data_IF_214730985534
#
_entry.id   IF_214730985534
#
_cell.length_a   1.000
_cell.length_b   1.000
_cell.length_c   1.000
_cell.angle_alpha   90.00
_cell.angle_beta   90.00
_cell.angle_gamma   90.00
#
_symmetry.space_group_name_H-M   'P 1'
#
loop_
_entity.id
_entity.type
_entity.pdbx_description
1 polymer ?
#
# COMPACT_ATOMS: atom_id res chain seq x y z
N UNK A 1 31.21 -14.83 -7.81
CA UNK A 1 30.80 -13.51 -6.35
C UNK A 1 31.10 -12.26 -6.77
N UNK A 2 30.09 -11.65 -7.08
CA UNK A 2 30.21 -10.27 -7.41
C UNK A 2 30.64 -9.23 -6.30
N UNK A 3 32.20 -8.76 -6.21
CA UNK A 3 32.16 -7.93 -4.88
C UNK A 3 31.34 -6.50 -5.29
N UNK A 4 30.53 -6.15 -4.13
CA UNK A 4 29.89 -5.12 -4.20
C UNK A 4 31.05 -3.98 -3.94
N UNK A 5 31.47 -2.52 -5.04
CA UNK A 5 31.68 -1.71 -4.99
C UNK A 5 30.79 -0.78 -5.26
N UNK A 6 30.50 0.05 -3.95
CA UNK A 6 29.31 1.45 -4.61
C UNK A 6 30.15 2.17 -5.31
N UNK A 7 29.95 2.65 -6.67
CA UNK A 7 30.52 3.97 -7.44
C UNK A 7 30.64 5.40 -6.56
N UNK A 8 30.39 5.26 -5.62
CA UNK A 8 30.20 6.63 -4.69
C UNK A 8 30.30 6.34 -3.19
N UNK A 9 31.19 6.41 -2.24
CA UNK A 9 30.90 6.40 -1.13
C UNK A 9 29.98 6.82 -0.23
N UNK A 10 28.33 5.94 0.08
CA UNK A 10 27.33 6.36 0.62
C UNK A 10 27.69 6.01 2.33
N UNK A 11 26.95 6.62 2.79
CA UNK A 11 26.95 6.79 4.66
C UNK A 11 25.65 5.95 4.66
N UNK A 12 25.98 5.04 5.57
CA UNK A 12 24.98 3.76 5.81
C UNK A 12 24.65 3.87 7.51
N UNK A 13 23.00 4.09 7.83
CA UNK A 13 22.78 3.18 9.11
C UNK A 13 22.68 1.65 9.00
N UNK A 14 23.36 0.90 10.29
CA UNK A 14 23.01 -0.61 10.44
C UNK A 14 21.90 -0.91 11.51
N UNK A 15 21.17 -1.46 11.14
CA UNK A 15 19.97 -1.65 11.41
C UNK A 15 20.09 -3.10 12.40
N UNK A 16 19.47 -3.67 14.10
CA UNK A 16 19.49 -4.73 14.21
C UNK A 16 19.88 -4.94 15.70
N UNK A 17 20.11 -5.87 16.34
CA UNK A 17 20.46 -6.15 17.98
C UNK A 17 22.19 -5.27 17.86
N UNK A 18 22.41 -4.42 18.93
CA UNK A 18 23.25 -3.82 18.76
C UNK A 18 24.81 -4.77 19.18
N UNK A 19 25.07 -5.28 19.48
CA UNK A 19 26.36 -6.42 19.58
C UNK A 19 26.60 -6.41 17.90
N UNK A 20 25.81 -6.89 16.63
CA UNK A 20 26.05 -7.65 15.86
C UNK A 20 25.87 -6.57 14.83
N UNK A 21 25.21 -5.40 15.16
CA UNK A 21 25.36 -3.93 14.53
C UNK A 21 26.73 -3.37 14.33
N UNK A 22 26.68 -3.54 15.88
CA UNK A 22 28.59 -2.53 16.15
C UNK A 22 29.48 -3.72 15.24
N UNK A 23 29.62 -5.09 15.13
CA UNK A 23 30.59 -5.96 14.50
C UNK A 23 30.12 -5.41 13.69
N UNK A 24 29.34 -5.25 12.51
CA UNK A 24 29.27 -5.04 11.02
C UNK A 24 29.58 -3.55 10.53
N UNK A 25 29.05 -2.63 11.89
CA UNK A 25 30.10 -1.18 11.42
C UNK A 25 31.28 -1.22 11.30
N UNK A 26 31.98 -2.20 12.63
CA UNK A 26 33.27 -2.05 12.45
C UNK A 26 34.14 -2.57 11.63
N UNK A 27 33.70 -3.52 10.74
CA UNK A 27 34.22 -4.43 10.21
C UNK A 27 34.13 -3.36 8.19
N UNK A 28 32.87 -2.76 8.69
CA UNK A 28 32.71 -1.25 7.30
C UNK A 28 33.78 -0.83 7.26
N UNK A 29 33.84 -0.34 8.26
CA UNK A 29 34.87 0.77 9.04
C UNK A 29 36.25 0.46 8.76
N UNK A 30 36.84 -0.66 9.23
CA UNK A 30 38.34 -1.07 8.83
C UNK A 30 38.70 -1.47 6.72
N UNK A 31 37.80 -1.81 6.12
CA UNK A 31 37.25 -1.97 4.64
C UNK A 31 36.85 -0.47 3.83
N UNK A 32 37.51 0.60 3.99
CA UNK A 32 37.18 1.93 3.07
C UNK A 32 36.67 1.69 1.47
N UNK A 33 37.19 1.00 1.20
CA UNK A 33 37.40 0.80 -0.35
C UNK A 33 35.96 0.08 -0.39
N UNK A 34 34.79 -0.84 0.25
CA UNK A 34 34.03 -1.40 0.16
C UNK A 34 32.87 0.04 -0.66
N UNK A 35 33.29 1.03 -0.02
CA UNK A 35 32.37 2.33 -0.39
C UNK A 35 30.82 2.35 0.31
N UNK A 36 30.94 1.63 1.67
CA UNK A 36 29.71 2.15 2.79
C UNK A 36 30.44 2.13 3.67
N UNK A 37 30.11 3.90 4.56
CA UNK A 37 30.62 4.45 5.23
C UNK A 37 29.35 4.51 6.86
N UNK A 38 29.37 3.26 7.81
CA UNK A 38 28.67 3.53 8.66
C UNK A 38 28.70 4.64 9.47
N UNK A 39 27.59 5.78 10.07
CA UNK A 39 27.29 6.47 10.99
C UNK A 39 26.80 6.44 12.06
N UNK A 40 25.86 5.16 11.88
CA UNK A 40 24.98 5.26 13.49
C UNK A 40 24.58 3.78 13.47
N UNK A 41 23.73 3.20 14.30
CA UNK A 41 23.13 2.07 14.49
C UNK A 41 22.03 2.33 15.21
N UNK A 42 20.63 1.54 14.57
CA UNK A 42 19.74 1.64 15.01
C UNK A 42 19.20 0.28 15.85
N UNK A 43 18.38 0.63 17.22
CA UNK A 43 17.93 -0.28 17.80
C UNK A 43 16.99 0.02 18.59
N UNK A 44 16.19 -0.85 19.25
CA UNK A 44 15.42 -0.91 20.07
C UNK A 44 16.10 -0.46 21.84
N UNK A 45 17.21 -1.24 21.98
CA UNK A 45 17.86 -1.26 23.52
C UNK A 45 19.00 -0.95 23.36
N UNK A 46 19.34 0.41 23.77
CA UNK A 46 20.53 1.09 24.18
C UNK A 46 21.75 0.15 24.88
N UNK A 47 22.29 -0.73 24.57
CA UNK A 47 23.40 -0.93 25.71
C UNK A 47 24.34 0.16 25.44
N UNK A 48 25.22 0.31 26.56
CA UNK A 48 25.84 0.92 26.34
C UNK A 48 27.93 0.54 25.43
N UNK A 49 27.17 -0.53 24.64
CA UNK A 49 28.26 -0.62 23.55
C UNK A 49 29.53 0.62 23.10
N UNK A 50 31.12 0.53 23.08
CA UNK A 50 31.34 1.35 22.95
C UNK A 50 31.36 1.56 20.87
N UNK A 51 31.33 2.25 20.15
CA UNK A 51 31.00 2.29 18.91
C UNK A 51 30.71 3.15 18.35
N UNK A 52 29.79 2.82 17.45
CA UNK A 52 29.30 4.39 16.85
C UNK A 52 27.94 4.62 17.64
N UNK A 53 27.11 5.95 17.18
CA UNK A 53 26.08 6.20 17.99
C UNK A 53 24.97 5.67 17.98
N UNK A 54 24.71 5.13 18.76
CA UNK A 54 22.97 4.69 18.90
C UNK A 54 21.87 5.24 18.77
N UNK A 55 21.14 5.05 17.69
CA UNK A 55 19.65 5.41 17.61
C UNK A 55 18.73 4.96 17.98
N UNK A 56 17.53 5.52 18.98
CA UNK A 56 16.68 4.57 19.30
C UNK A 56 15.04 4.94 18.79
N UNK A 57 14.93 6.07 18.67
CA UNK A 57 13.70 6.63 18.11
C UNK A 57 13.98 7.07 16.26
N UNK A 58 12.41 7.30 16.15
CA UNK A 58 11.95 7.64 14.75
C UNK A 58 12.93 8.76 14.76
N UNK A 59 12.79 9.67 15.61
CA UNK A 59 13.34 11.46 15.01
C UNK A 59 15.04 11.55 15.21
N UNK A 60 15.54 10.73 15.69
CA UNK A 60 16.89 10.43 15.71
C UNK A 60 17.13 9.85 14.71
N UNK A 61 16.73 8.92 13.69
CA UNK A 61 16.79 8.50 12.62
C UNK A 61 16.98 9.09 11.69
N UNK A 62 15.76 10.08 11.77
CA UNK A 62 15.37 11.51 10.53
C UNK A 62 16.58 12.17 10.23
N UNK A 63 16.95 12.47 11.47
CA UNK A 63 18.14 13.71 11.89
C UNK A 63 19.19 13.22 11.18
N UNK A 64 19.76 12.12 12.02
CA UNK A 64 20.92 11.32 11.40
C UNK A 64 20.73 11.21 9.29
N UNK A 65 19.43 10.49 8.99
CA UNK A 65 19.32 10.64 7.44
C UNK A 65 20.26 11.93 6.98
N UNK A 66 19.40 13.01 7.17
CA UNK A 66 19.58 14.48 6.78
C UNK A 66 20.85 15.33 6.86
N UNK A 67 21.68 14.93 8.21
CA UNK A 67 22.88 15.43 8.71
C UNK A 67 24.09 14.89 8.19
N UNK A 68 23.98 13.36 7.59
CA UNK A 68 24.70 12.50 7.24
C UNK A 68 24.57 12.81 6.02
N UNK A 69 23.37 12.64 5.32
CA UNK A 69 23.30 12.32 3.84
C UNK A 69 23.39 11.08 3.67
N UNK A 70 22.41 10.15 4.48
CA UNK A 70 22.34 8.63 4.48
C UNK A 70 21.74 8.06 2.86
N UNK A 71 22.28 7.47 2.55
CA UNK A 71 21.83 6.63 1.34
C UNK A 71 21.66 5.14 1.54
N UNK A 72 22.30 4.66 2.59
CA UNK A 72 22.39 3.43 2.30
C UNK A 72 22.06 2.72 3.41
N UNK A 73 21.01 1.78 4.00
CA UNK A 73 20.34 0.94 5.21
C UNK A 73 21.00 -0.19 5.08
N UNK A 74 21.46 -1.12 6.20
CA UNK A 74 22.11 -2.27 6.41
C UNK A 74 21.41 -2.88 7.43
N UNK A 75 20.47 -3.90 7.24
CA UNK A 75 19.81 -5.30 7.96
C UNK A 75 20.66 -6.39 8.85
N UNK A 76 20.80 -6.08 9.89
CA UNK A 76 22.15 -7.31 10.29
C UNK A 76 21.28 -8.63 10.32
N UNK A 77 19.54 -8.74 11.02
CA UNK A 77 19.17 -9.77 11.53
C UNK A 77 18.23 -9.80 10.74
N UNK A 78 17.89 -11.14 10.26
CA UNK A 78 16.25 -11.41 9.61
C UNK A 78 14.54 -10.98 10.00
N UNK A 79 14.61 -10.72 11.45
CA UNK A 79 13.94 -10.45 12.58
C UNK A 79 13.53 -9.25 12.39
N UNK A 80 14.46 -7.87 11.83
CA UNK A 80 14.36 -6.61 12.01
C UNK A 80 13.76 -6.57 10.48
N UNK A 81 13.11 -6.87 9.99
CA UNK A 81 12.25 -7.20 8.41
C UNK A 81 11.11 -7.27 8.84
N UNK A 82 10.75 -8.23 9.67
CA UNK A 82 9.45 -8.15 10.27
C UNK A 82 8.97 -7.34 11.46
N UNK A 83 9.43 -6.67 12.41
CA UNK A 83 9.54 -6.08 13.50
C UNK A 83 9.93 -4.13 13.30
N UNK A 84 10.49 -4.00 12.04
CA UNK A 84 10.59 -2.94 11.49
C UNK A 84 10.31 -2.67 9.99
N UNK A 85 9.70 -3.06 9.42
CA UNK A 85 9.38 -3.20 7.86
C UNK A 85 9.00 -2.17 7.53
N UNK A 86 7.92 -1.78 8.91
CA UNK A 86 7.74 0.27 8.41
C UNK A 86 8.68 1.42 7.54
N UNK A 87 9.26 1.20 8.98
CA UNK A 87 10.55 1.60 8.84
C UNK A 87 12.02 1.61 7.68
N UNK A 88 12.11 0.52 7.55
CA UNK A 88 12.91 0.26 6.37
C UNK A 88 12.13 0.93 5.25
N UNK A 89 10.74 0.62 4.84
CA UNK A 89 9.58 1.10 4.00
C UNK A 89 9.88 2.58 3.59
N UNK A 90 10.10 3.34 4.83
CA UNK A 90 10.06 5.02 4.75
C UNK A 90 11.34 5.37 4.39
N UNK A 91 12.54 4.60 5.43
CA UNK A 91 13.79 4.50 4.15
C UNK A 91 14.06 4.16 2.98
N UNK A 92 13.95 3.51 2.34
CA UNK A 92 13.59 3.01 0.98
C UNK A 92 12.52 4.07 0.17
N UNK A 93 11.38 4.91 0.46
CA UNK A 93 10.81 5.71 0.05
C UNK A 93 11.22 7.32 0.17
N UNK A 94 12.35 7.25 0.96
CA UNK A 94 13.01 8.67 0.99
C UNK A 94 14.47 8.11 0.15
N UNK A 95 14.58 7.41 -0.82
CA UNK A 95 15.43 7.10 -1.50
C UNK A 95 16.37 6.26 -1.27
N UNK A 96 16.79 5.74 0.16
CA UNK A 96 17.87 4.91 0.76
C UNK A 96 18.08 3.45 -0.08
N UNK A 97 18.93 2.77 -0.15
CA UNK A 97 18.97 1.63 -0.93
C UNK A 97 19.20 0.70 0.69
N UNK A 98 17.85 -0.36 0.49
CA UNK A 98 18.50 -1.50 2.01
C UNK A 98 18.47 -3.00 1.52
N UNK A 99 20.03 -2.98 2.82
CA UNK A 99 20.33 -4.35 2.04
C UNK A 99 20.77 -5.29 3.63
N UNK A 100 20.31 -6.25 3.19
CA UNK A 100 20.25 -6.87 4.47
C UNK A 100 21.48 -8.05 4.26
N UNK A 101 22.43 -8.08 5.32
CA UNK A 101 23.88 -8.24 5.70
C UNK A 101 23.16 -9.67 6.94
N UNK A 102 23.87 -10.76 5.93
CA UNK A 102 24.18 -11.69 6.70
C UNK A 102 25.25 -11.92 7.44
N UNK A 103 25.47 -12.10 9.32
CA UNK A 103 26.41 -11.48 10.50
C UNK A 103 26.96 -12.96 10.76
N UNK A 104 25.57 -13.81 10.45
CA UNK A 104 26.36 -15.04 11.39
C UNK A 104 26.48 -16.26 10.51
N UNK A 105 26.27 -16.36 9.75
CA UNK A 105 26.12 -17.28 8.10
C UNK A 105 26.55 -17.16 7.42
N UNK A 106 27.56 -17.71 6.55
CA UNK A 106 27.65 -17.63 5.19
C UNK A 106 26.36 -18.17 4.31
N UNK A 107 25.72 -17.43 4.04
CA UNK A 107 24.87 -18.16 3.09
C UNK A 107 25.39 -18.59 1.68
N UNK A 108 25.01 -19.60 1.24
CA UNK A 108 25.82 -20.37 -0.13
C UNK A 108 24.87 -19.64 -1.00
N UNK A 109 23.64 -19.38 -1.10
CA UNK A 109 22.93 -18.37 -1.68
C UNK A 109 22.91 -17.15 -1.99
N UNK A 110 23.57 -15.98 -1.36
CA UNK A 110 24.08 -14.82 -1.59
C UNK A 110 24.97 -14.75 -3.15
N UNK A 111 24.29 -13.61 -3.37
CA UNK A 111 25.15 -13.19 -4.58
C UNK A 111 26.28 -11.90 -4.60
N UNK A 112 25.82 -12.02 -3.92
CA UNK A 112 27.03 -10.48 -3.47
C UNK A 112 27.81 -9.88 -2.13
N UNK A 113 28.97 -9.51 -2.41
CA UNK A 113 29.94 -9.71 -0.78
C UNK A 113 29.92 -8.24 -0.96
N UNK A 114 29.95 -7.87 0.49
CA UNK A 114 29.96 -6.40 1.28
C UNK A 114 31.13 -6.61 2.30
N UNK A 115 32.30 -6.38 2.12
CA UNK A 115 33.66 -6.42 3.53
C UNK A 115 33.08 -7.71 4.22
N UNK A 116 33.15 -8.22 3.14
CA UNK A 116 33.24 -9.75 3.47
C UNK A 116 32.27 -10.52 4.01
N UNK A 117 31.20 -9.40 4.13
CA UNK A 117 29.77 -10.38 4.31
C UNK A 117 28.84 -11.00 3.46
N UNK A 118 27.92 -11.54 3.26
CA UNK A 118 27.35 -11.88 2.38
C UNK A 118 25.82 -10.83 2.70
N UNK A 119 25.47 -10.06 0.97
CA UNK A 119 24.87 -9.43 0.93
C UNK A 119 23.75 -9.76 0.23
N UNK A 120 21.93 -9.25 0.83
CA UNK A 120 21.43 -9.47 0.04
C UNK A 120 20.60 -7.87 -0.65
N UNK A 121 20.23 -7.70 -1.72
CA UNK A 121 19.16 -5.89 -1.57
C UNK A 121 18.02 -6.32 -1.51
N UNK A 122 17.05 -5.54 -0.35
CA UNK A 122 16.27 -5.47 -0.35
C UNK A 122 15.16 -4.43 -1.17
N UNK A 123 14.28 -5.14 -1.98
CA UNK A 123 13.27 -4.53 -2.74
C UNK A 123 11.96 -4.20 -2.24
N UNK A 124 11.92 -3.52 -0.94
CA UNK A 124 10.80 -3.10 -0.09
C UNK A 124 9.79 -1.97 -0.83
N UNK A 125 9.93 -2.06 -2.41
CA UNK A 125 8.98 -1.78 -3.03
C UNK A 125 9.05 -0.40 -3.17
N UNK A 126 10.18 0.61 -3.20
CA UNK A 126 10.65 1.82 -3.27
C UNK A 126 10.66 2.07 -5.49
N UNK A 127 10.56 0.73 -6.17
CA UNK A 127 9.91 1.07 -7.30
C UNK A 127 8.73 2.21 -7.49
N UNK A 128 8.75 2.94 -8.65
CA UNK A 128 7.92 4.34 -8.76
C UNK A 128 6.81 3.70 -9.21
N UNK A 129 5.85 3.77 -7.76
CA UNK A 129 4.16 3.19 -7.39
C UNK A 129 3.48 4.39 -7.95
N UNK A 130 3.88 4.83 -9.41
CA UNK A 130 2.63 5.87 -10.23
C UNK A 130 3.75 5.89 -10.90
N UNK A 131 3.68 4.32 -11.92
CA UNK A 131 4.31 4.48 -12.95
C UNK A 131 3.34 4.89 -14.22
N UNK A 132 3.81 5.69 -15.31
CA UNK A 132 3.07 6.76 -16.32
C UNK A 132 2.27 5.37 -17.34
N UNK A 133 2.54 4.22 -17.26
CA UNK A 133 1.73 2.65 -17.63
C UNK A 133 0.41 2.15 -17.29
N UNK A 134 1.08 2.47 -15.58
CA UNK A 134 -0.40 2.52 -15.01
C UNK A 134 -1.69 3.04 -14.84
N UNK A 135 -0.74 4.75 -15.11
CA UNK A 135 -2.37 5.91 -15.15
C UNK A 135 -2.82 5.86 -16.96
N UNK A 136 -1.96 5.42 -18.17
CA UNK A 136 -2.25 5.31 -18.85
C UNK A 136 -3.39 4.41 -19.55
N UNK A 137 -3.19 3.48 -18.62
CA UNK A 137 -4.26 1.74 -18.39
C UNK A 137 -5.60 2.47 -17.67
N UNK A 138 -4.98 3.09 -16.52
CA UNK A 138 -6.37 3.50 -16.20
C UNK A 138 -7.53 4.70 -16.87
N UNK A 139 -6.48 5.69 -17.55
CA UNK A 139 -7.18 6.37 -18.04
C UNK A 139 -8.13 5.77 -19.18
N UNK A 140 -7.31 4.76 -20.31
CA UNK A 140 -7.78 4.79 -21.48
C UNK A 140 -8.99 3.45 -20.91
N UNK A 141 -8.91 2.18 -20.15
CA UNK A 141 -9.76 1.80 -19.64
C UNK A 141 -11.18 2.37 -18.95
N UNK A 142 -10.93 3.50 -17.92
CA UNK A 142 -11.70 4.13 -17.47
C UNK A 142 -12.65 4.62 -18.16
N UNK A 143 -11.93 5.26 -19.21
CA UNK A 143 -12.48 6.76 -20.32
C UNK A 143 -13.64 5.97 -21.32
N UNK A 144 -12.82 4.14 -21.99
CA UNK A 144 -13.63 3.64 -22.62
C UNK A 144 -14.54 3.39 -22.05
N UNK A 145 -14.76 2.41 -20.92
CA UNK A 145 -15.77 2.03 -20.06
C UNK A 145 -17.13 3.13 -19.66
N UNK A 146 -16.29 4.31 -19.11
CA UNK A 146 -17.30 5.23 -19.14
C UNK A 146 -18.23 6.12 -20.40
N UNK A 147 -17.42 6.07 -21.78
CA UNK A 147 -18.79 6.18 -22.63
C UNK A 147 -19.64 4.83 -23.01
N UNK A 148 -18.77 3.60 -23.05
CA UNK A 148 -19.41 2.39 -23.38
C UNK A 148 -20.79 2.14 -22.14
N UNK A 149 -20.94 3.00 -20.77
CA UNK A 149 -21.94 2.28 -19.69
C UNK A 149 -22.60 3.66 -19.70
N UNK A 150 -22.15 4.57 -20.52
CA UNK A 150 -22.79 6.50 -20.43
C UNK A 150 -24.34 6.00 -20.61
N UNK A 151 -24.69 5.75 -21.94
CA UNK A 151 -26.36 5.23 -22.24
C UNK A 151 -26.98 4.31 -21.06
N UNK A 152 -26.54 3.14 -20.12
CA UNK A 152 -26.98 2.84 -19.02
C UNK A 152 -27.01 3.67 -17.53
N UNK A 153 -25.48 4.42 -17.42
CA UNK A 153 -25.54 5.11 -16.73
C UNK A 153 -26.77 6.54 -16.64
N UNK A 154 -27.14 6.86 -17.75
CA UNK A 154 -28.09 8.04 -17.66
C UNK A 154 -29.38 6.81 -18.04
N UNK A 155 -29.89 5.93 -18.06
CA UNK A 155 -31.23 5.15 -17.88
C UNK A 155 -31.26 4.85 -16.29
N UNK A 156 -30.27 4.11 -15.47
CA UNK A 156 -30.19 4.17 -14.37
C UNK A 156 -30.60 5.52 -13.62
N UNK A 157 -29.75 6.20 -14.02
CA UNK A 157 -29.85 7.93 -13.34
C UNK A 157 -31.36 8.26 -13.86
N UNK A 158 -31.72 7.93 -14.37
CA UNK A 158 -33.36 8.67 -14.91
C UNK A 158 -34.38 7.62 -14.20
N UNK A 159 -33.74 6.53 -13.97
CA UNK A 159 -35.19 5.53 -13.06
C UNK A 159 -34.97 6.29 -11.62
N UNK A 160 -33.74 6.05 -11.35
CA UNK A 160 -33.76 6.83 -9.78
C UNK A 160 -34.31 7.45 -9.60
N UNK A 161 -34.07 8.62 -10.28
CA UNK A 161 -34.86 10.06 -10.05
C UNK A 161 -36.19 10.35 -10.18
N UNK A 162 -37.01 9.09 -10.98
CA UNK A 162 -38.13 9.21 -11.04
C UNK A 162 -38.27 8.22 -9.84
N UNK A 163 -38.13 7.24 -9.28
CA UNK A 163 -38.74 6.14 -8.40
C UNK A 163 -38.27 6.65 -6.85
N UNK A 164 -36.75 7.83 -6.55
CA UNK A 164 -36.43 7.76 -5.54
C UNK A 164 -36.02 9.63 -5.48
N UNK A 165 -36.50 10.19 -6.51
CA UNK A 165 -36.81 11.92 -6.40
C UNK A 165 -35.04 12.32 -6.43
N UNK A 166 -34.60 13.61 -5.78
CA UNK A 166 -33.50 14.33 -6.22
C UNK A 166 -32.69 13.60 -5.82
N UNK A 167 -31.48 14.11 -6.31
CA UNK A 167 -30.35 13.80 -5.39
C UNK A 167 -29.53 12.06 -5.75
N UNK A 168 -29.57 12.04 -6.98
CA UNK A 168 -29.49 10.28 -7.52
C UNK A 168 -28.07 10.31 -7.75
N UNK A 169 -26.85 10.89 -6.88
CA UNK A 169 -25.21 10.63 -6.77
C UNK A 169 -25.38 10.72 -5.23
N UNK A 170 -24.68 9.84 -4.71
CA UNK A 170 -24.28 9.68 -3.16
C UNK A 170 -22.83 9.92 -3.50
N UNK A 171 -22.66 11.18 -2.60
CA UNK A 171 -21.41 11.31 -2.44
C UNK A 171 -20.50 11.68 -0.98
N UNK A 172 -19.22 10.55 -1.16
CA UNK A 172 -18.66 9.68 0.36
C UNK A 172 -17.69 10.13 0.81
N UNK A 173 -17.30 10.47 1.65
CA UNK A 173 -15.62 10.91 1.69
C UNK A 173 -15.05 9.77 2.23
N UNK A 174 -13.58 9.49 1.39
CA UNK A 174 -13.20 8.16 1.14
C UNK A 174 -11.59 8.11 1.59
N UNK A 175 -10.87 7.60 2.57
CA UNK A 175 -9.35 7.95 2.26
C UNK A 175 -8.54 7.09 1.03
N UNK A 176 -7.89 7.92 0.47
CA UNK A 176 -7.25 7.41 -0.66
C UNK A 176 -5.66 7.35 -0.65
N UNK A 177 -5.15 7.54 -1.94
CA UNK A 177 -3.17 7.75 -1.53
C UNK A 177 -2.74 8.78 -0.20
N UNK A 178 -1.77 8.29 0.06
CA UNK A 178 -1.19 9.22 1.03
C UNK A 178 -1.84 9.55 2.04
N UNK A 179 -3.22 9.28 2.95
CA UNK A 179 -3.67 9.61 3.64
C UNK A 179 -4.54 10.15 3.10
N UNK A 180 -4.90 10.93 2.06
CA UNK A 180 -5.28 11.85 1.31
C UNK A 180 -7.01 11.56 1.34
N UNK A 181 -7.81 12.19 1.91
CA UNK A 181 -9.41 12.16 1.50
C UNK A 181 -9.63 12.69 0.58
N UNK A 182 -10.87 12.11 -0.03
CA UNK A 182 -11.43 12.44 -1.33
C UNK A 182 -12.77 11.84 -1.21
N UNK A 183 -14.01 12.80 -2.42
CA UNK A 183 -15.23 12.12 -2.55
C UNK A 183 -15.63 10.74 -3.69
N UNK A 184 -15.61 9.87 -2.85
CA UNK A 184 -16.12 8.64 -4.23
C UNK A 184 -17.87 8.59 -4.21
N UNK A 185 -17.72 8.97 -5.65
CA UNK A 185 -19.05 9.33 -6.38
C UNK A 185 -19.85 6.86 -6.44
N UNK A 186 -20.94 7.39 -6.00
CA UNK A 186 -21.74 5.90 -6.49
C UNK A 186 -23.00 6.19 -6.98
N UNK A 187 -24.12 5.28 -7.49
CA UNK A 187 -25.28 6.16 -7.36
C UNK A 187 -26.12 5.60 -6.03
N UNK A 188 -27.03 6.84 -5.45
CA UNK A 188 -27.95 7.02 -4.23
C UNK A 188 -29.14 5.60 -4.06
N UNK A 189 -28.74 4.32 -3.54
CA UNK A 189 -29.69 3.44 -3.35
C UNK A 189 -30.27 3.24 -2.12
N UNK A 190 -29.88 4.29 -1.37
CA UNK A 190 -29.71 4.04 0.18
C UNK A 190 -30.16 5.46 0.66
N UNK A 191 -31.28 5.71 1.76
CA UNK A 191 -31.12 7.20 2.12
C UNK A 191 -30.77 7.14 3.95
N UNK A 192 -29.07 7.47 3.66
CA UNK A 192 -29.16 7.34 5.67
C UNK A 192 -30.03 8.22 6.25
N UNK A 193 -30.23 8.22 7.52
CA UNK A 193 -31.15 8.62 8.61
C UNK A 193 -30.33 9.49 9.08
N UNK A 194 -29.15 9.73 8.82
CA UNK A 194 -27.97 10.96 9.36
C UNK A 194 -26.95 10.41 9.04
N UNK A 195 -26.34 11.74 8.30
CA UNK A 195 -24.27 12.06 8.02
C UNK A 195 -23.53 10.76 9.29
N UNK A 196 -23.91 10.74 10.38
CA UNK A 196 -23.31 10.39 11.75
C UNK A 196 -23.34 8.64 10.77
N UNK A 197 -24.51 8.24 10.54
CA UNK A 197 -25.16 6.45 10.52
C UNK A 197 -24.17 6.61 9.30
N UNK A 198 -24.14 7.12 7.99
CA UNK A 198 -23.39 7.19 6.85
C UNK A 198 -21.77 6.73 7.04
N UNK A 199 -21.42 7.33 8.05
CA UNK A 199 -19.93 7.70 8.54
C UNK A 199 -19.43 6.60 9.41
N UNK A 200 -20.29 6.09 10.21
CA UNK A 200 -19.45 4.82 11.30
C UNK A 200 -20.44 3.50 10.79
N UNK A 201 -21.32 3.44 10.50
CA UNK A 201 -22.17 2.29 10.17
C UNK A 201 -21.51 1.16 9.00
N UNK A 202 -20.83 -0.05 9.53
CA UNK A 202 -20.07 -0.69 8.55
C UNK A 202 -21.35 -1.32 7.35
N UNK A 203 -22.50 -1.73 8.11
CA UNK A 203 -23.47 -2.11 7.15
C UNK A 203 -24.52 -1.58 7.06
N UNK A 204 -25.45 -1.58 5.76
CA UNK A 204 -26.81 -0.75 6.12
C UNK A 204 -27.45 -1.57 6.27
N UNK A 205 -28.41 -1.81 7.93
CA UNK A 205 -28.83 -2.63 8.57
C UNK A 205 -30.66 -3.14 7.83
N UNK A 206 -31.25 -2.34 6.99
CA UNK A 206 -31.98 -2.75 6.26
C UNK A 206 -32.03 -2.98 4.90
N UNK A 207 -31.97 -3.76 4.32
CA UNK A 207 -32.11 -4.31 2.62
C UNK A 207 -33.46 -4.87 2.56
N UNK A 208 -34.46 -5.10 3.30
CA UNK A 208 -35.76 -4.67 2.89
C UNK A 208 -37.08 -4.04 2.67
N UNK A 209 -36.79 -3.24 2.96
CA UNK A 209 -36.74 -2.04 2.93
C UNK A 209 -36.75 -0.98 1.57
N UNK A 210 -35.54 -1.41 0.87
CA UNK A 210 -35.28 -0.92 -0.60
C UNK A 210 -35.77 -1.31 -1.71
N UNK A 211 -35.91 0.10 -2.47
CA UNK A 211 -36.50 -0.17 -3.73
C UNK A 211 -35.79 -1.68 -4.57
N UNK A 212 -36.98 -2.22 -4.87
CA UNK A 212 -36.08 -3.58 -5.97
C UNK A 212 -35.22 -2.93 -6.57
N UNK A 213 -35.37 -2.06 -7.82
CA UNK A 213 -34.61 -0.87 -8.67
C UNK A 213 -32.96 -1.16 -7.72
N UNK A 214 -33.05 -0.35 -6.67
CA UNK A 214 -31.69 -0.20 -5.97
C UNK A 214 -31.03 -1.28 -5.31
N UNK A 215 -31.93 -2.13 -4.63
CA UNK A 215 -31.49 -3.72 -4.48
C UNK A 215 -31.09 -4.26 -5.76
N UNK A 216 -31.74 -4.21 -6.71
CA UNK A 216 -30.44 -5.11 -8.43
C UNK A 216 -29.52 -3.97 -8.54
N UNK A 217 -29.25 -2.86 -8.50
CA UNK A 217 -28.21 -2.14 -8.94
C UNK A 217 -27.53 -2.18 -7.66
N UNK A 218 -27.17 -2.65 -6.61
CA UNK A 218 -26.38 -3.08 -5.57
C UNK A 218 -25.97 -4.87 -5.95
N UNK A 219 -26.96 -5.63 -6.07
CA UNK A 219 -26.50 -6.74 -6.30
C UNK A 219 -25.55 -7.04 -7.67
N UNK A 220 -25.78 -6.35 -8.81
CA UNK A 220 -24.89 -6.29 -10.02
C UNK A 220 -23.47 -5.32 -10.17
N UNK A 221 -23.56 -4.71 -8.67
CA UNK A 221 -22.82 -3.48 -8.64
C UNK A 221 -22.73 -2.43 -9.76
N UNK A 222 -23.69 -2.11 -10.73
CA UNK A 222 -24.16 -0.88 -11.36
C UNK A 222 -24.27 0.20 -10.24
N UNK A 223 -24.11 0.26 -9.15
CA UNK A 223 -24.19 1.72 -8.14
C UNK A 223 -22.63 2.50 -8.05
N UNK A 224 -21.83 1.14 -8.23
CA UNK A 224 -20.10 1.83 -8.20
C UNK A 224 -20.11 2.17 -9.15
N UNK A 225 -20.27 2.31 -10.90
CA UNK A 225 -19.96 2.14 -11.84
C UNK A 225 -19.27 3.71 -12.20
N UNK A 226 -20.24 4.58 -11.34
CA UNK A 226 -19.85 6.41 -11.16
C UNK A 226 -18.39 6.38 -11.22
N UNK A 227 -17.48 5.25 -10.03
CA UNK A 227 -16.23 5.24 -9.33
C UNK A 227 -15.41 5.05 -10.70
N UNK A 228 -15.92 5.17 -12.11
CA UNK A 228 -14.95 4.88 -13.14
C UNK A 228 -14.37 6.26 -13.12
N UNK A 229 -15.68 7.54 -12.98
CA UNK A 229 -15.29 8.74 -12.57
C UNK A 229 -14.35 9.62 -12.18
N UNK A 230 -14.38 8.42 -11.10
CA UNK A 230 -13.47 9.41 -9.80
C UNK A 230 -11.82 8.90 -10.18
N UNK A 231 -11.72 7.74 -11.25
CA UNK A 231 -10.86 6.69 -11.89
C UNK A 231 -10.21 7.47 -12.91
N UNK A 232 -10.85 8.06 -13.68
CA UNK A 232 -10.56 8.79 -15.10
C UNK A 232 -10.42 10.68 -14.43
N UNK A 233 -10.68 11.31 -13.10
CA UNK A 233 -9.97 12.12 -12.71
C UNK A 233 -8.49 12.39 -12.26
N UNK A 234 -8.55 11.04 -11.46
CA UNK A 234 -7.33 10.22 -10.71
C UNK A 234 -7.24 10.29 -9.46
N UNK A 235 -8.62 10.49 -8.69
CA UNK A 235 -8.42 10.24 -7.11
C UNK A 235 -8.51 8.35 -6.80
N UNK A 236 -8.90 7.61 -7.74
CA UNK A 236 -8.74 5.82 -7.54
C UNK A 236 -7.57 5.62 -8.71
N UNK A 237 -7.66 4.07 -9.09
CA UNK A 237 -7.39 3.49 -10.07
C UNK A 237 -8.00 2.43 -10.13
N UNK A 238 -7.65 1.66 -11.40
CA UNK A 238 -8.84 0.81 -11.95
C UNK A 238 -8.96 -0.33 -10.77
N UNK A 239 -7.61 -0.35 -10.38
CA UNK A 239 -7.11 -1.96 -9.66
C UNK A 239 -6.35 -1.29 -8.65
N UNK A 240 -6.38 -1.40 -7.36
CA UNK A 240 -6.21 -0.68 -5.47
C UNK A 240 -6.34 -1.28 -4.62
N UNK A 241 -6.10 -1.28 -3.25
CA UNK A 241 -6.46 -1.28 -2.27
C UNK A 241 -8.23 -0.79 -1.98
N UNK A 242 -8.86 -1.22 -1.61
CA UNK A 242 -10.43 -0.92 -1.50
C UNK A 242 -10.14 0.46 -0.89
N UNK A 243 -11.17 1.50 -1.09
CA UNK A 243 -10.96 2.52 0.04
C UNK A 243 -12.02 2.58 1.12
N UNK A 244 -11.50 2.97 1.94
CA UNK A 244 -11.88 3.06 3.56
C UNK A 244 -12.40 4.33 3.76
N UNK A 245 -13.57 4.55 4.71
CA UNK A 245 -13.93 6.00 5.28
C UNK A 245 -13.27 5.87 6.99
N UNK A 246 -13.11 6.98 6.81
CA UNK A 246 -11.67 8.14 7.79
C UNK A 246 -11.81 7.44 8.78
N UNK A 247 -13.02 7.37 9.63
CA UNK A 247 -13.52 6.71 10.86
C UNK A 247 -13.06 5.09 11.15
N UNK A 248 -12.83 4.47 10.02
CA UNK A 248 -12.65 2.81 9.88
C UNK A 248 -10.98 3.24 9.70
N UNK A 249 -10.39 3.73 8.84
CA UNK A 249 -8.96 4.14 8.82
C UNK A 249 -8.34 4.20 9.92
N UNK A 250 -8.86 5.68 11.03
CA UNK A 250 -8.36 5.56 12.41
C UNK A 250 -8.69 4.29 12.86
N UNK A 251 -9.38 3.62 13.06
CA UNK A 251 -9.71 3.05 14.12
C UNK A 251 -8.70 1.53 13.55
N UNK A 252 -8.61 1.40 12.30
CA UNK A 252 -8.02 -0.37 12.04
C UNK A 252 -6.86 0.23 12.27
N UNK A 253 -5.99 1.54 12.21
CA UNK A 253 -5.09 1.94 12.30
C UNK A 253 -4.14 1.42 13.36
N UNK A 254 -4.98 2.08 14.47
CA UNK A 254 -4.65 1.72 15.85
C UNK A 254 -4.45 -0.21 16.22
N UNK A 255 -5.57 -0.59 15.93
CA UNK A 255 -5.93 -2.11 15.80
C UNK A 255 -5.11 -3.05 14.97
N UNK A 256 -4.70 -2.66 14.19
CA UNK A 256 -4.08 -3.62 12.99
C UNK A 256 -2.32 -3.29 12.88
N UNK A 257 -1.62 -3.64 12.86
CA UNK A 257 0.09 -3.26 12.97
C UNK A 257 0.08 -3.05 10.95
N UNK A 258 0.69 -2.30 10.21
CA UNK A 258 1.04 -2.05 9.17
C UNK A 258 -0.28 -2.14 8.14
N UNK A 259 -1.44 -1.23 8.81
CA UNK A 259 -2.60 -1.26 7.79
C UNK A 259 -2.67 0.08 7.07
N UNK A 260 -2.46 0.94 7.79
CA UNK A 260 -1.89 2.07 7.11
C UNK A 260 -0.95 2.20 6.19
N UNK A 261 0.03 1.21 5.71
CA UNK A 261 0.77 0.98 4.49
C UNK A 261 -0.03 0.80 3.43
N UNK A 262 -0.91 0.01 3.61
CA UNK A 262 -2.09 0.20 2.60
C UNK A 262 -2.38 1.16 1.72
N UNK A 263 -2.20 2.58 2.29
CA UNK A 263 -2.71 3.90 1.57
C UNK A 263 -1.01 4.36 0.57
N UNK A 264 -0.07 3.71 0.76
CA UNK A 264 1.14 4.44 -0.19
C UNK A 264 0.86 3.99 -1.81
N UNK A 265 -0.42 3.22 -2.04
CA UNK A 265 -0.63 3.54 -3.91
C UNK A 265 -1.87 3.83 -3.66
N UNK A 266 -2.49 4.48 -5.03
CA UNK A 266 -3.78 4.53 -5.25
C UNK A 266 -4.85 3.58 -4.85
N UNK A 267 -6.31 3.82 -4.63
CA UNK A 267 -7.14 3.11 -3.90
C UNK A 267 -7.90 2.67 -5.55
N UNK A 268 -8.50 1.63 -5.33
CA UNK A 268 -8.92 0.91 -6.32
C UNK A 268 -10.56 0.72 -6.70
N UNK A 269 -10.96 0.33 -7.65
CA UNK A 269 -12.51 -0.16 -7.62
C UNK A 269 -12.35 -1.51 -7.26
N UNK A 270 -11.30 -2.35 -8.07
CA UNK A 270 -11.14 -3.52 -7.52
C UNK A 270 -9.78 -3.67 -7.05
N UNK A 271 -9.75 -4.99 -6.62
CA UNK A 271 -8.10 -5.17 -6.20
C UNK A 271 -7.68 -6.70 -5.57
N UNK A 272 -6.46 -6.79 -5.25
CA UNK A 272 -5.89 -8.45 -5.06
C UNK A 272 -7.14 -9.40 -4.01
N UNK A 273 -7.37 -8.36 -2.55
CA UNK A 273 -8.04 -8.61 -1.85
C UNK A 273 -9.57 -9.00 -2.05
N UNK A 274 -10.12 -8.46 -3.43
CA UNK A 274 -11.46 -8.18 -3.70
C UNK A 274 -11.47 -9.54 -4.30
N UNK A 275 -11.08 -9.89 -5.54
CA UNK A 275 -10.79 -11.15 -6.45
C UNK A 275 -10.42 -12.11 -5.54
N UNK A 276 -9.92 -11.96 -4.32
CA UNK A 276 -9.55 -13.14 -3.79
C UNK A 276 -10.64 -13.77 -2.45
N UNK A 277 -11.91 -13.30 -2.62
CA UNK A 277 -13.35 -13.31 -1.85
C UNK A 277 -12.96 -12.46 -0.45
N UNK A 278 -11.86 -11.42 -0.23
CA UNK A 278 -11.79 -10.86 0.42
C UNK A 278 -12.61 -9.39 0.72
N UNK A 279 -14.25 -9.51 0.94
CA UNK A 279 -15.04 -8.74 0.34
C UNK A 279 -16.19 -8.54 1.61
N UNK A 280 -17.12 -7.58 2.10
CA UNK A 280 -18.10 -7.46 3.06
C UNK A 280 -17.07 -7.52 4.64
N UNK A 281 -17.91 -8.20 5.40
CA UNK A 281 -17.66 -8.96 6.93
C UNK A 281 -16.30 -10.13 7.03
N UNK A 282 -15.12 -9.98 6.32
CA UNK A 282 -13.87 -10.53 6.17
C UNK A 282 -13.23 -10.08 7.13
N UNK A 283 -12.09 -10.56 7.78
CA UNK A 283 -11.13 -10.19 7.95
C UNK A 283 -10.53 -8.88 8.00
N UNK A 284 -10.25 -7.79 8.50
CA UNK A 284 -9.75 -6.52 8.00
C UNK A 284 -7.83 -6.83 8.22
N UNK A 285 -7.63 -7.42 8.97
CA UNK A 285 -5.99 -7.86 8.77
C UNK A 285 -5.77 -8.50 7.45
N UNK A 286 -6.38 -9.78 7.34
CA UNK A 286 -6.06 -10.26 5.76
C UNK A 286 -6.22 -9.72 4.66
N UNK A 287 -7.42 -8.84 4.63
CA UNK A 287 -7.72 -7.61 3.45
C UNK A 287 -6.06 -6.65 3.43
N UNK A 288 -5.68 -6.00 4.87
CA UNK A 288 -4.46 -5.24 4.93
C UNK A 288 -3.17 -6.04 4.17
N UNK A 289 -3.79 -7.35 4.60
CA UNK A 289 -2.19 -8.20 4.40
C UNK A 289 -2.14 -8.13 2.14
N UNK A 290 -3.02 -8.60 1.74
CA UNK A 290 -3.47 -8.63 0.58
C UNK A 290 -3.28 -7.47 -0.12
N UNK A 291 -3.72 -6.75 0.48
CA UNK A 291 -3.45 -5.23 -0.17
C UNK A 291 -1.89 -4.50 -0.24
N UNK A 292 -1.61 -5.00 0.97
CA UNK A 292 0.10 -4.59 0.99
C UNK A 292 0.89 -5.43 0.38
N UNK A 293 0.55 -6.83 -0.11
CA UNK A 293 1.34 -7.86 -0.42
C UNK A 293 0.89 -7.41 -2.14
N UNK A 294 -0.14 -7.01 -2.76
CA UNK A 294 -0.20 -6.30 -4.11
C UNK A 294 0.48 -4.89 -4.30
N UNK A 295 0.61 -4.06 -3.41
CA UNK A 295 1.63 -2.98 -3.40
C UNK A 295 2.93 -3.49 -3.36
N UNK A 296 3.45 -4.16 -2.70
CA UNK A 296 4.68 -5.06 -2.07
C UNK A 296 5.41 -5.42 -3.63
N UNK A 297 4.68 -6.24 -4.72
CA UNK A 297 4.81 -7.03 -5.73
C UNK A 297 3.69 -6.27 -7.27
N UNK A 298 3.42 -5.35 -7.06
CA UNK A 298 2.71 -4.83 -8.03
C UNK A 298 3.54 -5.29 -9.58
N UNK A 299 2.58 -5.50 -10.38
CA UNK A 299 3.41 -5.04 -11.63
C UNK A 299 2.04 -4.69 -12.70
N UNK A 300 1.95 -4.16 -13.72
CA UNK A 300 0.82 -4.12 -14.89
C UNK A 300 0.34 -5.25 -14.96
N UNK A 301 1.32 -6.05 -15.37
CA UNK A 301 0.51 -7.58 -15.87
C UNK A 301 -0.12 -8.00 -14.57
N UNK A 302 0.24 -7.81 -13.06
CA UNK A 302 -0.73 -8.33 -11.96
C UNK A 302 -1.93 -7.27 -12.26
N UNK A 303 -1.94 -6.39 -12.59
CA UNK A 303 -3.47 -5.40 -12.79
C UNK A 303 -4.48 -5.93 -13.75
N UNK A 304 -3.72 -6.09 -14.92
CA UNK A 304 -4.51 -7.13 -15.80
C UNK A 304 -5.31 -8.03 -15.37
N UNK A 305 -4.11 -8.83 -14.64
CA UNK A 305 -4.89 -10.35 -14.01
C UNK A 305 -6.03 -10.48 -13.15
N UNK A 306 -5.68 -9.04 -12.60
CA UNK A 306 -6.79 -8.50 -11.89
C UNK A 306 -7.68 -8.13 -12.20
N UNK A 307 -7.96 -7.21 -13.12
CA UNK A 307 -8.87 -6.80 -13.70
C UNK A 307 -10.02 -8.26 -14.85
N UNK A 308 -9.21 -9.07 -14.80
CA UNK A 308 -9.85 -10.52 -15.75
C UNK A 308 -10.35 -10.95 -14.95
N UNK A 309 -10.24 -11.26 -13.66
CA UNK A 309 -10.78 -11.84 -12.64
C UNK A 309 -11.83 -11.12 -12.08
N UNK A 310 -11.77 -9.90 -12.31
CA UNK A 310 -12.95 -8.86 -11.55
C UNK A 310 -14.38 -9.37 -12.70
N UNK A 311 -13.72 -9.28 -14.12
CA UNK A 311 -15.13 -9.13 -14.75
C UNK A 311 -15.26 -10.65 -14.89
N UNK A 312 -14.32 -11.92 -14.76
CA UNK A 312 -14.79 -13.48 -14.67
C UNK A 312 -16.03 -13.21 -13.93
N UNK A 313 -15.99 -12.38 -12.18
CA UNK A 313 -16.72 -12.62 -11.12
C UNK A 313 -17.82 -11.97 -11.23
N UNK A 314 -17.87 -10.90 -11.88
CA UNK A 314 -19.22 -10.23 -12.39
C UNK A 314 -20.01 -11.28 -13.37
N UNK A 315 -19.67 -11.88 -14.21
CA UNK A 315 -20.09 -12.48 -15.37
C UNK A 315 -20.85 -13.62 -14.83
N UNK A 316 -20.16 -14.66 -13.16
CA UNK A 316 -20.29 -15.57 -12.90
C UNK A 316 -21.45 -15.21 -11.90
N UNK A 317 -21.82 -13.85 -11.10
CA UNK A 317 -23.14 -13.53 -10.41
C UNK A 317 -24.24 -12.82 -10.75
N UNK A 318 -23.86 -12.98 -12.31
CA UNK A 318 -25.18 -12.29 -12.93
C UNK A 318 -25.98 -13.67 -13.81
N UNK A 319 -25.21 -14.80 -13.48
CA UNK A 319 -25.59 -16.48 -14.26
C UNK A 319 -26.04 -17.23 -12.92
N UNK A 320 -25.99 -16.56 -11.58
CA UNK A 320 -26.63 -17.47 -10.81
C UNK A 320 -28.02 -17.21 -10.11
#
# INVERSE_FOLDING_TARGET
RRVLRLRLPSTALVIGPVATAQRVAAALLRQPDCGVRPVGVVTDHPDGSAGLPVLTCGEQVERALIQNGVGTVLTVDPAVRTEKGPLLRALAESGCAVWEVDADCPAYEMREQLAGFSVRRLDLGARRRGSVGKRLLDLVVSGALLVLAAPLLLACALVLRLSEGPGVVFRQERIGKDGRPFTLLKFRTHRPVNERESATRWSVADERRMNPFCRFLRRTSLDELLQLWNVFRGDMSLVGPRPERPYFVTQFSQCYPGYASRHRMRVGITGLAQVSGLRGDTSIEDRARYDNAYIDNWSLWQDVCILLRTAAAVVRSTGS
#
